data_IF_201406077352
#
_entry.id   IF_201406077352
#
_cell.length_a   1.000
_cell.length_b   1.000
_cell.length_c   1.000
_cell.angle_alpha   90.00
_cell.angle_beta   90.00
_cell.angle_gamma   90.00
#
_symmetry.space_group_name_H-M   'P 1'
#
loop_
_entity.id
_entity.type
_entity.pdbx_description
1 polymer ?
#
# COMPACT_ATOMS: atom_id res chain seq x y z
N UNK A 1 -30.49 -14.99 12.89
CA UNK A 1 -30.52 -14.45 13.86
C UNK A 1 -29.80 -14.62 14.91
N UNK A 2 -28.65 -14.14 14.98
CA UNK A 2 -27.58 -14.47 15.97
C UNK A 2 -28.15 -14.23 17.35
N UNK A 3 -29.30 -15.38 18.29
CA UNK A 3 -29.87 -14.64 19.71
C UNK A 3 -28.68 -13.78 20.65
N UNK A 4 -28.45 -12.94 20.93
CA UNK A 4 -28.03 -11.89 21.75
C UNK A 4 -28.09 -12.51 23.44
N UNK A 5 -27.37 -12.62 24.30
CA UNK A 5 -27.19 -12.86 25.87
C UNK A 5 -28.37 -12.42 26.46
N UNK A 6 -29.29 -13.37 27.29
CA UNK A 6 -30.61 -12.79 28.18
C UNK A 6 -29.72 -11.79 29.14
N UNK A 7 -30.75 -10.11 28.81
CA UNK A 7 -29.92 -8.69 29.58
C UNK A 7 -29.20 -8.27 28.64
N UNK A 8 -28.53 -8.61 27.41
CA UNK A 8 -27.87 -7.86 26.74
C UNK A 8 -28.69 -6.22 26.21
N UNK A 9 -28.13 -5.40 26.66
CA UNK A 9 -28.14 -4.12 26.28
C UNK A 9 -26.95 -3.66 25.45
N UNK A 10 -27.60 -3.50 24.39
CA UNK A 10 -26.77 -3.59 22.84
C UNK A 10 -25.91 -1.91 23.39
N UNK A 11 -26.48 -0.98 23.66
CA UNK A 11 -25.57 0.20 24.25
C UNK A 11 -24.86 0.25 25.30
N UNK A 12 -25.50 -0.47 26.58
CA UNK A 12 -24.14 -0.55 27.87
C UNK A 12 -23.18 -1.66 27.08
N UNK A 13 -23.44 -2.41 26.51
CA UNK A 13 -21.78 -3.01 25.94
C UNK A 13 -21.40 -2.26 25.17
N UNK A 14 -21.67 -1.21 23.66
CA UNK A 14 -21.06 -0.90 23.18
C UNK A 14 -20.15 0.60 23.60
N UNK A 15 -21.02 0.97 25.39
CA UNK A 15 -20.65 1.72 26.07
C UNK A 15 -19.90 1.44 26.62
N UNK A 16 -19.73 0.56 27.40
CA UNK A 16 -18.21 -0.14 28.20
C UNK A 16 -16.60 -0.68 27.49
N UNK A 17 -17.07 -1.17 26.52
CA UNK A 17 -16.40 -1.35 25.00
C UNK A 17 -15.56 -0.22 24.74
N UNK A 18 -16.17 0.91 24.23
CA UNK A 18 -15.73 2.01 23.67
C UNK A 18 -14.81 2.52 24.45
N UNK A 19 -15.60 3.03 25.74
CA UNK A 19 -14.55 3.59 27.12
C UNK A 19 -13.41 2.74 27.62
N UNK A 20 -13.20 1.41 27.54
CA UNK A 20 -12.30 0.61 27.92
C UNK A 20 -10.90 0.83 26.57
N UNK A 21 -11.42 0.95 25.08
CA UNK A 21 -10.46 0.68 23.95
C UNK A 21 -10.02 2.38 23.94
N UNK A 22 -11.28 3.36 24.04
CA UNK A 22 -10.58 4.97 24.38
C UNK A 22 -9.93 5.44 25.44
N UNK A 23 -9.97 4.65 26.85
CA UNK A 23 -9.20 5.23 27.43
C UNK A 23 -7.68 4.59 27.51
N UNK A 24 -7.59 3.45 27.10
CA UNK A 24 -6.41 3.07 27.01
C UNK A 24 -5.22 3.43 25.48
N UNK A 25 -6.07 4.25 25.21
CA UNK A 25 -5.25 5.02 24.04
C UNK A 25 -4.84 6.11 24.73
N UNK A 26 -5.64 7.20 25.47
CA UNK A 26 -5.57 7.94 26.51
C UNK A 26 -4.69 7.68 27.20
N UNK A 27 -4.38 6.69 28.29
CA UNK A 27 -3.39 6.28 29.33
C UNK A 27 -2.11 6.46 28.78
N UNK A 28 -2.32 6.03 27.04
CA UNK A 28 -0.51 5.16 26.58
C UNK A 28 -0.23 6.74 25.72
N UNK A 29 -1.67 7.95 25.64
CA UNK A 29 -0.87 8.87 25.00
C UNK A 29 -0.14 10.16 26.56
N UNK A 30 -0.73 9.60 27.46
CA UNK A 30 -0.51 10.40 29.25
C UNK A 30 0.19 9.29 29.83
N UNK A 31 1.31 8.43 29.34
CA UNK A 31 1.88 7.67 30.33
C UNK A 31 2.77 7.89 30.74
N UNK A 32 3.34 9.43 31.29
CA UNK A 32 3.82 10.31 32.08
C UNK A 32 3.18 10.66 33.52
N UNK A 33 1.97 10.93 32.76
CA UNK A 33 0.48 11.33 34.30
C UNK A 33 0.49 10.04 35.06
N UNK A 34 0.19 10.11 36.56
CA UNK A 34 0.20 9.03 37.40
C UNK A 34 -1.21 8.63 37.49
N UNK A 35 -2.09 7.67 37.53
CA UNK A 35 -3.36 7.57 37.82
C UNK A 35 -4.16 7.99 36.81
N UNK A 36 -5.15 8.49 36.95
CA UNK A 36 -6.78 8.81 36.27
C UNK A 36 -6.53 10.68 34.95
N UNK A 37 -4.88 11.33 36.32
CA UNK A 37 -4.90 12.67 36.16
C UNK A 37 -5.43 13.46 37.33
N UNK A 38 -5.21 14.88 37.08
CA UNK A 38 -5.57 15.72 38.28
C UNK A 38 -5.71 17.14 37.62
N UNK A 39 -6.01 17.86 38.76
CA UNK A 39 -6.12 19.55 38.48
C UNK A 39 -4.67 19.87 38.75
N UNK A 40 -4.21 19.40 39.40
CA UNK A 40 -2.34 19.80 39.68
C UNK A 40 -1.31 20.67 39.20
N UNK A 41 -1.58 20.27 37.51
CA UNK A 41 -1.21 20.73 36.29
C UNK A 41 -1.71 20.54 35.30
N UNK A 42 -1.48 21.04 34.25
CA UNK A 42 -2.33 21.48 32.90
C UNK A 42 -2.25 20.16 32.25
N UNK A 43 -1.27 19.30 32.18
CA UNK A 43 -0.83 18.04 31.14
C UNK A 43 -1.97 16.57 32.14
N UNK A 44 -1.65 16.83 34.19
CA UNK A 44 -2.14 16.21 34.65
C UNK A 44 -3.88 16.10 33.94
N UNK A 45 -4.26 17.80 34.28
CA UNK A 45 -5.63 18.17 34.08
C UNK A 45 -6.51 17.81 32.64
N UNK A 46 -5.52 18.16 31.73
CA UNK A 46 -5.87 16.98 30.35
C UNK A 46 -6.49 15.80 30.23
N UNK A 47 -5.42 14.60 30.58
CA UNK A 47 -5.33 13.70 31.23
C UNK A 47 -6.98 13.27 31.64
N UNK A 48 -7.14 14.05 32.58
CA UNK A 48 -8.69 13.74 33.32
C UNK A 48 -9.69 14.51 32.50
N UNK A 49 -9.54 15.37 31.83
CA UNK A 49 -10.90 16.14 30.31
C UNK A 49 -11.07 14.85 29.37
N UNK A 50 -9.86 14.49 29.14
CA UNK A 50 -10.15 13.25 28.25
C UNK A 50 -10.39 12.02 28.64
N UNK A 51 -10.70 11.22 29.28
CA UNK A 51 -11.10 9.95 29.76
C UNK A 51 -12.18 10.49 30.37
N UNK A 52 -12.92 9.46 29.17
CA UNK A 52 -14.60 8.79 30.23
C UNK A 52 -15.17 8.13 30.78
N UNK A 53 -15.85 8.60 31.47
CA UNK A 53 -16.13 7.81 32.66
C UNK A 53 -18.02 7.71 32.65
N UNK A 54 -17.93 6.12 33.60
CA UNK A 54 -19.44 5.80 33.55
C UNK A 54 -20.19 6.93 34.49
N UNK A 55 -21.41 7.31 33.37
CA UNK A 55 -22.11 8.44 33.59
C UNK A 55 -21.57 9.66 32.67
N UNK A 56 -21.37 9.86 31.85
CA UNK A 56 -21.04 10.80 31.43
C UNK A 56 -22.15 10.63 30.08
N UNK A 57 -22.87 11.51 29.76
CA UNK A 57 -23.81 11.68 28.43
C UNK A 57 -22.98 11.57 27.03
N UNK A 58 -23.85 10.90 25.85
CA UNK A 58 -23.38 11.25 24.86
C UNK A 58 -22.96 12.71 24.40
N UNK A 59 -23.16 13.58 24.81
CA UNK A 59 -22.67 15.37 24.08
C UNK A 59 -21.22 15.22 24.60
N UNK A 60 -20.73 14.65 26.43
CA UNK A 60 -19.91 14.72 27.03
C UNK A 60 -18.79 13.74 26.49
N UNK A 61 -18.94 12.60 25.51
CA UNK A 61 -18.67 11.78 25.21
C UNK A 61 -17.60 12.49 23.87
N UNK A 62 -18.55 12.72 23.42
CA UNK A 62 -18.14 13.42 21.78
C UNK A 62 -17.47 14.00 22.22
N UNK A 63 -17.44 15.36 22.90
CA UNK A 63 -16.77 16.45 23.58
C UNK A 63 -15.16 16.19 24.00
N UNK A 64 -14.71 15.03 24.35
CA UNK A 64 -13.97 14.52 25.01
C UNK A 64 -13.15 13.80 24.21
N UNK A 65 -13.70 12.99 23.62
CA UNK A 65 -13.48 12.18 22.00
C UNK A 65 -12.61 13.02 21.37
N UNK A 66 -13.10 14.06 21.16
CA UNK A 66 -12.63 15.27 19.90
C UNK A 66 -11.74 16.27 20.59
N UNK A 67 -11.96 16.57 22.39
CA UNK A 67 -10.82 16.86 22.54
C UNK A 67 -9.41 16.62 22.49
N UNK A 68 -9.38 14.71 22.71
CA UNK A 68 -8.81 14.25 22.36
C UNK A 68 -8.08 13.90 20.61
N UNK A 69 -8.91 13.72 19.85
CA UNK A 69 -8.49 13.25 18.75
C UNK A 69 -7.97 14.83 17.86
N UNK A 70 -8.50 15.66 17.99
CA UNK A 70 -9.05 16.87 17.34
C UNK A 70 -8.10 18.44 17.58
N UNK A 71 -8.49 18.30 18.92
CA UNK A 71 -7.50 19.93 19.51
C UNK A 71 -6.26 19.02 20.01
N UNK A 72 -6.05 18.17 20.58
CA UNK A 72 -4.90 17.46 21.05
C UNK A 72 -3.90 16.99 20.12
N UNK A 73 -5.03 16.28 18.94
CA UNK A 73 -4.36 15.88 17.78
C UNK A 73 -3.66 14.82 17.78
N UNK A 74 -4.66 14.15 18.62
CA UNK A 74 -4.13 12.46 18.66
C UNK A 74 -4.41 11.34 17.32
N UNK A 75 -5.46 12.28 16.70
CA UNK A 75 -5.68 11.50 15.62
C UNK A 75 -4.12 12.28 13.87
N UNK A 76 -3.85 13.26 14.18
CA UNK A 76 -2.52 13.71 13.26
C UNK A 76 -1.72 12.85 13.55
N UNK A 77 -1.13 13.16 14.92
CA UNK A 77 -0.04 12.08 15.27
C UNK A 77 -0.10 10.96 14.77
N UNK A 78 -1.31 10.02 14.80
CA UNK A 78 -0.92 8.62 14.78
C UNK A 78 -1.76 8.57 13.01
N UNK A 79 -2.54 9.11 12.69
CA UNK A 79 -2.21 9.63 10.70
C UNK A 79 -0.86 9.40 10.75
N UNK A 80 -0.72 8.05 9.47
CA UNK A 80 0.87 8.23 8.48
C UNK A 80 1.09 8.99 8.65
N UNK A 81 2.39 9.86 8.72
CA UNK A 81 3.43 11.12 7.86
C UNK A 81 2.42 10.79 6.43
N UNK A 82 1.35 11.46 5.86
CA UNK A 82 1.41 11.20 4.59
C UNK A 82 2.28 12.44 3.88
N UNK A 83 3.32 11.80 3.66
CA UNK A 83 4.11 11.93 2.14
C UNK A 83 3.00 11.65 1.15
N UNK A 84 3.02 13.29 0.70
CA UNK A 84 1.96 13.53 -0.42
C UNK A 84 2.07 12.18 -1.79
N UNK A 85 0.79 11.62 -1.61
CA UNK A 85 0.72 10.94 -3.05
C UNK A 85 1.31 12.00 -3.86
N UNK A 86 2.30 11.24 -5.20
CA UNK A 86 2.81 12.05 -5.84
C UNK A 86 1.49 11.67 -7.03
N UNK A 87 0.34 11.23 -7.08
CA UNK A 87 -0.75 11.42 -8.06
C UNK A 87 -1.20 12.87 -7.74
N UNK A 88 -1.28 13.40 -6.46
CA UNK A 88 -2.45 14.81 -6.20
C UNK A 88 -1.61 16.42 -6.69
N UNK A 89 -0.58 15.80 -7.05
CA UNK A 89 0.51 17.08 -7.33
C UNK A 89 0.95 16.76 -8.51
N UNK A 90 1.54 15.67 -9.24
CA UNK A 90 1.75 15.40 -10.69
C UNK A 90 0.95 16.41 -11.61
N UNK A 91 1.78 16.79 -12.03
CA UNK A 91 1.52 17.87 -13.21
C UNK A 91 0.60 16.44 -14.42
N UNK A 92 -0.68 16.96 -14.82
CA UNK A 92 -1.12 15.42 -15.42
C UNK A 92 -0.49 15.24 -16.52
N UNK A 93 0.24 14.56 -16.75
CA UNK A 93 1.14 13.61 -17.39
C UNK A 93 0.27 13.02 -18.30
N UNK A 94 -0.06 13.78 -19.79
CA UNK A 94 -0.92 13.54 -20.78
C UNK A 94 -1.18 12.53 -21.13
N UNK A 95 -2.28 11.97 -21.72
CA UNK A 95 -2.98 10.88 -22.59
C UNK A 95 -3.02 9.56 -21.92
N UNK A 96 -1.95 9.24 -21.44
CA UNK A 96 -1.94 7.45 -21.69
C UNK A 96 -2.46 7.03 -19.92
N UNK A 97 -2.81 6.16 -19.76
CA UNK A 97 -3.76 4.72 -18.69
C UNK A 97 -2.31 4.62 -18.42
N UNK A 98 -1.79 4.48 -17.37
CA UNK A 98 -1.04 3.77 -16.74
C UNK A 98 -0.97 2.88 -15.80
N UNK A 99 -0.56 1.17 -16.02
CA UNK A 99 -0.81 -0.39 -15.61
C UNK A 99 0.54 -0.48 -14.35
N UNK A 100 -0.39 -0.89 -13.11
CA UNK A 100 0.46 -1.21 -12.64
C UNK A 100 0.31 -2.49 -11.69
N UNK A 101 1.98 -3.32 -11.62
CA UNK A 101 1.67 -4.57 -10.94
C UNK A 101 2.40 -4.37 -9.60
N UNK A 102 1.70 -5.15 -8.77
CA UNK A 102 1.85 -5.03 -7.37
C UNK A 102 2.44 -6.61 -6.67
N UNK A 103 3.72 -6.73 -6.25
CA UNK A 103 4.38 -7.92 -5.90
C UNK A 103 4.54 -7.79 -4.45
N UNK A 104 4.40 -8.76 -3.56
CA UNK A 104 4.61 -8.53 -2.16
C UNK A 104 4.85 -9.56 -1.73
N UNK A 105 6.04 -9.73 -0.42
CA UNK A 105 6.26 -10.73 0.26
C UNK A 105 4.74 -11.36 0.93
N UNK A 106 4.96 -12.64 1.09
CA UNK A 106 3.85 -13.90 1.62
C UNK A 106 4.16 -13.28 3.30
N UNK A 107 2.81 -12.85 4.01
CA UNK A 107 2.53 -12.35 5.96
C UNK A 107 3.53 -13.87 6.14
N UNK A 108 3.56 -14.66 6.50
CA UNK A 108 4.46 -15.87 6.88
C UNK A 108 5.54 -15.66 6.93
N UNK A 109 6.32 -14.98 5.67
CA UNK A 109 7.77 -15.03 5.31
C UNK A 109 7.85 -13.13 5.98
N UNK A 110 7.56 -12.86 6.38
CA UNK A 110 7.78 -11.35 6.81
C UNK A 110 8.30 -11.15 7.99
N UNK A 111 9.36 -10.82 8.42
CA UNK A 111 10.11 -10.60 9.60
C UNK A 111 8.89 -9.99 10.39
N UNK A 112 8.70 -10.17 11.94
CA UNK A 112 7.54 -9.77 12.81
C UNK A 112 7.93 -8.35 13.03
N UNK A 113 9.09 -7.77 13.01
CA UNK A 113 9.53 -6.22 13.21
C UNK A 113 9.51 -5.59 12.20
N UNK A 114 9.35 -5.76 10.76
CA UNK A 114 9.34 -4.79 9.40
C UNK A 114 8.12 -4.98 8.87
N UNK A 115 7.55 -4.01 8.11
CA UNK A 115 6.85 -4.81 6.49
C UNK A 115 7.63 -5.92 5.91
N UNK A 116 6.45 -5.66 4.99
CA UNK A 116 6.85 -7.12 3.73
C UNK A 116 7.80 -6.38 2.88
N UNK A 117 8.33 -6.64 1.97
CA UNK A 117 9.06 -6.45 0.90
C UNK A 117 8.26 -6.39 -0.09
N UNK A 118 7.58 -4.91 -1.10
CA UNK A 118 6.70 -4.72 -1.83
C UNK A 118 7.29 -3.94 -3.20
N UNK A 119 7.30 -4.81 -4.06
CA UNK A 119 7.67 -3.91 -5.43
C UNK A 119 6.82 -3.63 -5.98
N UNK A 120 6.66 -2.38 -6.75
CA UNK A 120 5.45 -1.76 -8.03
C UNK A 120 6.11 -1.61 -9.08
N UNK A 121 5.69 -2.32 -10.01
CA UNK A 121 6.17 -1.93 -11.64
C UNK A 121 5.00 -1.27 -12.50
N UNK A 122 5.13 -0.11 -13.11
CA UNK A 122 4.03 0.02 -14.31
C UNK A 122 4.61 0.47 -15.60
N UNK A 123 3.51 0.29 -16.44
CA UNK A 123 3.84 0.80 -17.81
C UNK A 123 2.90 1.62 -18.32
N UNK A 124 2.97 2.30 -19.27
CA UNK A 124 1.86 3.26 -19.64
C UNK A 124 1.34 2.65 -21.03
N UNK A 125 0.04 2.39 -20.92
CA UNK A 125 -0.50 1.58 -21.96
C UNK A 125 -0.69 2.84 -23.26
N UNK A 126 0.33 2.67 -24.06
CA UNK A 126 0.06 3.43 -25.13
C UNK A 126 -0.73 3.23 -26.22
N UNK A 127 -1.22 2.70 -26.15
CA UNK A 127 -2.42 2.08 -27.39
C UNK A 127 -3.82 3.02 -27.26
N UNK A 128 -4.02 3.55 -25.52
CA UNK A 128 -5.41 4.04 -25.51
C UNK A 128 -5.14 5.89 -24.70
N UNK A 129 -5.71 6.38 -25.32
CA UNK A 129 -5.71 7.49 -24.34
C UNK A 129 -6.97 7.25 -23.06
N UNK A 130 -6.73 8.09 -22.15
CA UNK A 130 -7.41 8.81 -20.64
C UNK A 130 -8.99 8.78 -20.69
N UNK A 131 -9.02 9.60 -21.38
CA UNK A 131 -10.09 10.07 -21.89
C UNK A 131 -10.63 10.52 -23.63
N UNK A 132 -11.47 10.80 -23.62
CA UNK A 132 -12.22 11.20 -25.05
C UNK A 132 -12.19 12.68 -25.28
N UNK A 133 -10.96 12.70 -26.71
CA UNK A 133 -11.17 14.24 -26.82
C UNK A 133 -9.62 14.69 -26.04
N UNK A 134 -8.83 13.64 -25.59
CA UNK A 134 -7.62 14.76 -24.95
C UNK A 134 -6.67 15.13 -25.52
N UNK A 135 -6.36 16.07 -25.32
CA UNK A 135 -6.13 17.04 -26.29
C UNK A 135 -4.37 17.00 -26.29
N UNK A 136 -3.74 15.90 -26.03
CA UNK A 136 -2.56 15.27 -26.14
C UNK A 136 -1.97 15.26 -27.77
N UNK A 137 -2.75 15.33 -28.71
CA UNK A 137 -2.20 14.89 -30.19
C UNK A 137 -2.18 14.22 -30.55
N UNK A 138 -2.55 12.60 -29.86
CA UNK A 138 -2.93 11.35 -30.18
C UNK A 138 -4.29 11.33 -30.89
N UNK A 139 -4.34 10.61 -31.52
CA UNK A 139 -5.58 9.39 -32.51
C UNK A 139 -6.31 8.20 -31.59
N UNK A 140 -5.34 7.85 -30.27
CA UNK A 140 -6.05 7.11 -29.53
C UNK A 140 -7.04 6.89 -28.96
N UNK A 141 -7.85 5.43 -29.16
CA UNK A 141 -9.12 5.00 -28.09
C UNK A 141 -9.22 5.20 -26.86
N UNK A 142 -9.71 6.40 -26.30
CA UNK A 142 -10.05 6.23 -24.64
C UNK A 142 -10.42 4.71 -23.98
N UNK A 143 -10.07 4.42 -23.40
CA UNK A 143 -9.44 3.11 -22.50
C UNK A 143 -10.73 3.06 -22.14
N UNK A 144 -11.44 2.26 -22.48
CA UNK A 144 -12.77 1.72 -22.11
C UNK A 144 -13.28 0.09 -21.04
N UNK A 145 -14.00 0.29 -20.38
CA UNK A 145 -13.98 -1.25 -18.95
C UNK A 145 -13.81 -2.09 -20.01
N UNK A 146 -14.41 -2.52 -21.12
CA UNK A 146 -14.60 -3.58 -21.80
C UNK A 146 -12.33 -4.07 -22.18
N UNK A 147 -11.74 -2.76 -22.50
CA UNK A 147 -10.37 -2.91 -22.67
C UNK A 147 -9.72 -3.04 -21.90
N UNK A 148 -10.47 -2.98 -20.35
CA UNK A 148 -9.31 -2.60 -19.01
C UNK A 148 -10.11 -4.45 -18.77
N UNK A 149 -11.20 -4.99 -19.02
CA UNK A 149 -11.62 -6.24 -18.85
C UNK A 149 -10.91 -7.14 -19.32
N UNK A 150 -10.18 -7.01 -20.61
CA UNK A 150 -9.23 -7.91 -21.55
C UNK A 150 -8.27 -8.10 -21.09
N UNK A 151 -7.43 -6.64 -20.61
CA UNK A 151 -6.06 -6.80 -20.19
C UNK A 151 -6.21 -7.29 -18.90
N UNK A 152 -7.51 -7.19 -17.74
CA UNK A 152 -7.36 -8.05 -16.47
C UNK A 152 -7.41 -9.39 -16.69
N UNK A 153 -7.97 -10.26 -17.47
CA UNK A 153 -7.99 -11.38 -18.23
C UNK A 153 -6.82 -12.03 -18.77
N UNK A 154 -6.27 -11.30 -19.30
CA UNK A 154 -5.01 -11.48 -19.69
C UNK A 154 -3.73 -11.98 -19.01
N UNK A 155 -3.89 -10.50 -17.64
CA UNK A 155 -3.13 -10.61 -16.43
C UNK A 155 -3.23 -12.32 -15.48
N UNK A 156 -5.10 -12.35 -15.45
CA UNK A 156 -4.73 -13.78 -14.84
C UNK A 156 -4.34 -14.93 -15.58
N UNK A 157 -4.46 -15.12 -16.54
CA UNK A 157 -3.82 -15.83 -17.24
C UNK A 157 -2.34 -15.97 -17.27
N UNK A 158 -1.72 -15.18 -17.31
CA UNK A 158 -0.27 -14.52 -17.38
C UNK A 158 0.28 -14.57 -15.81
N UNK A 159 -0.38 -14.21 -14.43
CA UNK A 159 0.58 -13.55 -13.37
C UNK A 159 -0.60 -14.92 -12.33
N UNK A 160 -1.31 -15.80 -12.76
CA UNK A 160 -1.96 -16.51 -11.69
C UNK A 160 -2.06 -18.26 -12.14
N UNK A 161 -1.01 -18.77 -11.48
CA UNK A 161 -0.91 -20.57 -11.72
C UNK A 161 -1.53 -21.54 -10.96
N UNK A 162 -2.30 -22.33 -10.56
CA UNK A 162 -2.39 -22.84 -9.45
C UNK A 162 -3.40 -22.04 -8.04
N UNK A 163 -4.16 -21.81 -8.45
CA UNK A 163 -5.41 -20.78 -8.04
C UNK A 163 -3.80 -19.52 -7.14
N UNK A 164 -2.33 -19.10 -7.04
CA UNK A 164 -2.25 -18.38 -6.53
C UNK A 164 -1.26 -16.80 -7.59
N UNK A 165 -1.11 -16.01 -7.27
CA UNK A 165 -0.14 -15.13 -7.83
C UNK A 165 1.31 -15.95 -7.95
N UNK A 166 1.83 -15.64 -9.42
CA UNK A 166 3.31 -16.15 -9.64
C UNK A 166 4.36 -15.38 -8.55
N UNK A 167 5.04 -16.25 -8.62
CA UNK A 167 6.60 -15.07 -7.66
C UNK A 167 7.87 -15.20 -8.39
N UNK A 168 8.61 -14.51 -8.06
CA UNK A 168 9.60 -14.63 -7.88
C UNK A 168 10.69 -14.14 -7.24
N UNK A 169 11.79 -14.20 -7.10
CA UNK A 169 12.88 -14.12 -6.04
C UNK A 169 13.70 -12.67 -6.20
N UNK A 170 13.27 -11.93 -5.50
CA UNK A 170 14.20 -10.42 -5.08
C UNK A 170 15.56 -10.59 -4.60
N UNK A 171 16.67 -9.66 -4.96
CA UNK A 171 17.46 -9.74 -4.46
C UNK A 171 18.66 -8.89 -5.17
N UNK A 172 19.72 -9.26 -5.10
CA UNK A 172 20.89 -8.07 -5.53
C UNK A 172 20.82 -7.24 -6.70
N UNK A 173 20.77 -7.87 -7.75
CA UNK A 173 20.74 -7.66 -9.58
C UNK A 173 19.15 -6.56 -9.67
N UNK A 174 19.49 -5.20 -10.23
CA UNK A 174 18.53 -4.70 -10.64
C UNK A 174 18.43 -4.45 -11.76
N UNK A 175 17.10 -4.95 -12.55
CA UNK A 175 16.70 -5.53 -13.79
C UNK A 175 16.06 -3.91 -14.04
N UNK A 176 15.91 -3.32 -15.65
CA UNK A 176 15.31 -2.37 -16.09
C UNK A 176 14.80 -2.61 -17.67
N UNK A 177 13.36 -2.98 -17.45
CA UNK A 177 13.29 -2.78 -18.92
C UNK A 177 12.74 -1.13 -19.81
N UNK A 178 13.47 -0.94 -20.98
CA UNK A 178 13.47 0.41 -20.83
C UNK A 178 12.73 0.71 -22.22
N UNK A 179 11.70 0.72 -22.76
CA UNK A 179 10.83 1.36 -24.36
C UNK A 179 9.73 2.27 -23.42
N UNK A 180 10.40 3.66 -24.56
CA UNK A 180 9.38 4.84 -24.22
C UNK A 180 7.96 4.80 -25.02
N UNK A 181 8.36 3.82 -26.76
CA UNK A 181 7.34 3.87 -27.42
C UNK A 181 6.48 3.08 -26.86
N UNK A 182 6.68 2.09 -25.91
CA UNK A 182 5.84 0.68 -25.57
C UNK A 182 5.45 1.61 -24.24
N UNK A 183 5.70 2.77 -23.41
CA UNK A 183 5.23 3.34 -22.31
C UNK A 183 5.57 2.66 -21.02
N UNK A 184 7.60 2.13 -21.42
CA UNK A 184 8.34 1.76 -20.45
C UNK A 184 9.55 2.62 -20.18
N UNK A 185 8.89 3.94 -19.06
CA UNK A 185 9.62 5.01 -19.08
C UNK A 185 11.26 4.38 -18.30
N UNK A 186 12.04 5.22 -18.40
CA UNK A 186 13.73 5.37 -18.49
C UNK A 186 13.73 5.30 -16.95
N UNK A 187 14.85 4.26 -16.50
CA UNK A 187 15.08 4.31 -15.21
C UNK A 187 14.21 3.58 -14.16
N UNK A 188 13.09 3.07 -14.23
CA UNK A 188 12.16 2.54 -13.57
C UNK A 188 12.83 1.01 -13.51
N UNK A 189 13.17 0.83 -12.23
CA UNK A 189 13.72 -0.99 -12.16
C UNK A 189 13.60 -1.67 -11.27
N UNK A 190 13.21 -3.16 -11.60
CA UNK A 190 12.78 -3.87 -10.27
C UNK A 190 14.16 -5.04 -9.78
N UNK A 191 14.21 -5.04 -7.98
CA UNK A 191 15.17 -5.92 -7.78
C UNK A 191 14.86 -7.11 -8.13
N UNK A 192 15.82 -8.02 -8.50
CA UNK A 192 15.88 -9.29 -9.08
C UNK A 192 16.92 -9.87 -8.64
N UNK A 193 17.14 -11.66 -8.31
CA UNK A 193 18.09 -12.45 -8.20
C UNK A 193 18.66 -12.66 -9.59
N UNK A 194 18.02 -12.95 -10.27
CA UNK A 194 18.77 -13.36 -11.99
C UNK A 194 18.35 -12.71 -12.27
N UNK A 195 18.58 -12.43 -13.81
CA UNK A 195 18.20 -12.52 -15.50
C UNK A 195 17.11 -12.86 -15.83
N UNK A 196 16.92 -14.28 -15.75
CA UNK A 196 15.77 -14.60 -16.12
C UNK A 196 14.72 -14.22 -15.25
N UNK A 197 14.32 -14.37 -13.99
CA UNK A 197 13.49 -13.84 -13.37
C UNK A 197 12.90 -12.18 -13.92
N UNK A 198 13.75 -11.65 -14.08
CA UNK A 198 13.40 -10.04 -14.91
C UNK A 198 12.71 -10.69 -15.97
N UNK A 199 13.58 -11.55 -16.83
CA UNK A 199 13.25 -11.83 -18.25
C UNK A 199 11.83 -12.25 -18.32
N UNK A 200 10.91 -13.16 -17.42
CA UNK A 200 9.95 -13.86 -17.39
C UNK A 200 8.49 -12.28 -16.98
N UNK A 201 9.08 -11.72 -15.57
CA UNK A 201 8.40 -10.57 -15.47
C UNK A 201 8.10 -9.83 -16.17
N UNK A 202 9.59 -8.93 -17.33
CA UNK A 202 9.07 -8.31 -17.65
C UNK A 202 8.23 -8.72 -19.91
N UNK A 203 8.87 -10.24 -19.74
CA UNK A 203 8.04 -10.81 -21.22
C UNK A 203 6.40 -10.75 -20.51
N UNK A 204 5.98 -11.35 -19.16
CA UNK A 204 4.81 -11.29 -18.93
C UNK A 204 4.01 -10.02 -19.25
N UNK A 205 4.52 -8.71 -18.48
CA UNK A 205 4.18 -7.44 -18.88
C UNK A 205 4.03 -6.90 -19.83
N UNK A 206 4.69 -7.48 -20.40
CA UNK A 206 4.71 -7.16 -22.50
C UNK A 206 3.49 -7.60 -22.92
N UNK A 207 3.32 -8.64 -22.85
CA UNK A 207 2.48 -10.03 -23.73
C UNK A 207 1.04 -9.18 -22.72
N UNK A 208 0.79 -8.87 -21.60
CA UNK A 208 -0.21 -8.16 -21.07
C UNK A 208 -0.76 -7.16 -21.64
N UNK A 209 0.23 -6.62 -22.43
CA UNK A 209 -0.80 -5.34 -23.03
C UNK A 209 -0.34 -5.12 -24.42
N UNK A 210 -0.24 -6.31 -25.27
CA UNK A 210 0.10 -7.14 -26.61
C UNK A 210 0.96 -6.15 -27.02
N UNK A 211 2.39 -6.22 -26.59
CA UNK A 211 3.78 -5.60 -27.04
C UNK A 211 4.75 -6.66 -27.27
N UNK A 212 5.46 -6.95 -28.40
CA UNK A 212 6.90 -7.81 -28.36
C UNK A 212 7.35 -7.38 -27.72
N UNK A 213 8.34 -8.54 -26.51
CA UNK A 213 9.35 -8.32 -25.99
C UNK A 213 10.86 -8.64 -26.37
N UNK A 214 11.22 -7.23 -26.10
CA UNK A 214 12.77 -6.93 -26.80
C UNK A 214 14.19 -7.29 -25.70
N UNK A 215 14.42 -8.39 -25.95
CA UNK A 215 15.55 -8.62 -24.81
C UNK A 215 16.90 -7.79 -24.94
N UNK A 216 17.12 -6.97 -26.14
CA UNK A 216 18.23 -5.88 -26.06
C UNK A 216 17.61 -4.66 -25.18
N UNK A 217 16.20 -4.21 -25.18
CA UNK A 217 15.61 -3.43 -23.60
C UNK A 217 15.71 -3.76 -22.32
N UNK A 218 16.21 -5.08 -22.40
CA UNK A 218 16.29 -5.63 -20.93
C UNK A 218 17.97 -5.52 -20.33
N UNK A 219 17.93 -4.06 -19.66
CA UNK A 219 19.27 -4.27 -18.74
C UNK A 219 19.47 -5.01 -17.41
N UNK A 220 20.20 -5.35 -17.06
CA UNK A 220 20.67 -5.97 -15.52
C UNK A 220 22.11 -5.23 -15.30
N UNK A 221 21.78 -5.12 -14.01
CA UNK A 221 22.95 -4.43 -13.31
C UNK A 221 23.26 -5.15 -11.74
N UNK A 222 24.37 -5.65 -11.69
CA UNK A 222 24.52 -6.37 -10.76
C UNK A 222 25.84 -5.19 -9.32
N UNK A 223 24.99 -5.44 -8.59
CA UNK A 223 26.11 -4.04 -7.47
C UNK A 223 27.35 -4.68 -7.06
N UNK A 224 28.04 -3.95 -6.68
CA UNK A 224 29.41 -4.22 -6.43
C UNK A 224 29.20 -4.53 -4.90
N UNK A 225 28.42 -4.06 -4.02
CA UNK A 225 27.80 -4.33 -2.62
C UNK A 225 26.33 -5.19 -2.69
N UNK A 226 27.57 -6.43 -1.61
CA UNK A 226 26.15 -7.74 -2.03
C UNK A 226 24.82 -7.41 -0.77
N UNK A 227 24.08 -8.45 -0.97
CA UNK A 227 22.59 -8.74 -0.51
C UNK A 227 22.46 -8.53 0.92
N UNK A 228 21.98 -8.03 1.89
CA UNK A 228 21.55 -8.30 3.10
C UNK A 228 20.69 -9.54 3.40
N UNK A 229 21.58 -11.00 3.53
CA UNK A 229 20.74 -12.02 3.69
C UNK A 229 20.21 -12.14 4.94
N UNK A 230 20.53 -11.87 5.97
CA UNK A 230 20.08 -11.61 7.61
C UNK A 230 18.84 -10.63 7.28
N UNK A 231 17.71 -11.46 8.55
CA UNK A 231 16.88 -11.09 9.16
C UNK A 231 16.66 -9.35 9.45
N UNK A 232 17.61 -9.18 9.69
CA UNK A 232 17.63 -7.68 10.80
C UNK A 232 19.25 -7.14 9.82
N UNK A 233 19.70 -6.06 9.70
CA UNK A 233 20.73 -5.32 9.38
C UNK A 233 21.54 -4.79 10.59
N UNK A 234 20.95 -5.13 11.78
CA UNK A 234 21.45 -4.56 13.21
C UNK A 234 20.47 -3.25 13.44
N UNK A 235 20.83 -2.78 14.59
CA UNK A 235 20.23 -1.85 15.15
C UNK A 235 21.12 -0.16 15.02
N UNK A 236 20.77 0.99 14.48
CA UNK A 236 21.32 2.10 15.11
C UNK A 236 21.18 3.32 15.72
N UNK A 237 21.71 3.81 16.12
CA UNK A 237 20.88 5.20 16.74
C UNK A 237 20.60 6.34 15.96
N UNK A 238 19.42 6.62 15.84
CA UNK A 238 19.05 8.43 15.21
C UNK A 238 18.26 8.55 16.47
N UNK A 239 19.06 9.79 16.33
CA UNK A 239 17.49 10.72 17.45
C UNK A 239 17.98 10.03 19.13
N UNK A 240 19.17 9.61 18.88
CA UNK A 240 19.17 9.15 20.25
C UNK A 240 18.26 7.71 20.77
N UNK A 241 17.90 7.23 20.06
CA UNK A 241 16.53 5.91 20.01
C UNK A 241 17.65 4.87 19.11
N UNK A 242 17.42 3.63 19.25
CA UNK A 242 18.25 2.62 18.75
C UNK A 242 16.36 1.78 17.77
N UNK A 243 17.08 1.94 16.91
CA UNK A 243 16.56 1.80 15.39
C UNK A 243 17.05 0.81 15.20
N UNK A 244 15.69 0.13 14.16
CA UNK A 244 16.05 -1.08 13.05
C UNK A 244 16.96 -0.58 11.39
N UNK A 245 18.20 -1.20 11.65
CA UNK A 245 18.71 -0.76 10.45
C UNK A 245 18.13 -1.34 9.24
N UNK A 246 18.49 -0.38 8.26
CA UNK A 246 17.59 -0.83 6.50
C UNK A 246 17.82 -2.08 6.28
N UNK A 247 17.57 -3.01 5.21
CA UNK A 247 18.17 -3.93 4.58
C UNK A 247 19.04 -3.12 3.62
N UNK A 248 19.90 -3.92 2.96
CA UNK A 248 20.30 -3.82 1.49
C UNK A 248 19.91 -4.53 0.77
N UNK A 249 19.03 -4.03 -0.40
CA UNK A 249 18.37 -5.26 -1.13
C UNK A 249 18.29 -6.72 -0.68
N UNK A 250 17.16 -6.79 -0.05
CA UNK A 250 16.92 -7.81 0.86
C UNK A 250 16.41 -8.94 0.36
N UNK A 251 17.05 -10.39 0.06
CA UNK A 251 16.36 -11.69 -0.55
C UNK A 251 15.44 -12.07 0.15
N UNK A 252 14.17 -11.91 -1.09
CA UNK A 252 13.12 -12.56 -0.38
C UNK A 252 11.97 -13.32 -2.15
N UNK A 253 11.28 -13.62 -1.69
CA UNK A 253 10.21 -14.79 -2.72
C UNK A 253 9.08 -13.15 -2.61
N UNK A 254 9.12 -12.57 -3.85
CA UNK A 254 8.22 -11.71 -3.70
C UNK A 254 6.46 -12.29 -4.79
N UNK A 255 5.35 -12.45 -4.36
CA UNK A 255 4.24 -12.84 -5.35
C UNK A 255 3.49 -11.81 -5.11
N UNK A 256 2.99 -12.05 -6.86
CA UNK A 256 2.13 -11.28 -7.46
C UNK A 256 0.45 -10.92 -6.47
N UNK A 257 0.09 -9.33 -6.63
CA UNK A 257 -0.83 -9.57 -5.68
C UNK A 257 -2.13 -8.78 -5.93
N UNK A 258 -1.91 -7.71 -6.87
CA UNK A 258 -2.64 -6.69 -7.20
C UNK A 258 -2.51 -6.15 -8.44
N UNK A 259 -2.71 -6.02 -9.80
CA UNK A 259 -2.61 -4.99 -10.54
C UNK A 259 -4.13 -3.99 -11.06
N UNK A 260 -3.83 -2.71 -11.25
CA UNK A 260 -4.47 -1.66 -11.11
C UNK A 260 -4.10 -0.76 -12.09
N UNK A 261 -5.23 0.29 -12.77
CA UNK A 261 -4.97 0.86 -13.48
C UNK A 261 -5.18 2.41 -13.51
N UNK A 262 -4.60 3.40 -13.30
CA UNK A 262 -4.45 4.60 -13.04
C UNK A 262 -4.79 5.58 -14.33
N UNK A 263 -6.17 6.15 -14.15
CA UNK A 263 -6.68 6.49 -15.69
C UNK A 263 -6.74 8.42 -15.40
N UNK A 264 -5.87 9.19 -15.83
CA UNK A 264 -6.02 10.39 -16.15
C UNK A 264 -6.22 11.02 -14.57
N UNK A 265 -7.49 11.78 -14.90
CA UNK A 265 -8.16 12.93 -13.50
C UNK A 265 -9.18 11.55 -12.57
N UNK A 266 -8.92 10.43 -12.71
CA UNK A 266 -9.83 9.51 -12.36
C UNK A 266 -9.14 9.31 -11.01
N UNK A 267 -9.56 9.78 -9.61
CA UNK A 267 -9.04 9.54 -8.23
C UNK A 267 -8.55 8.28 -7.96
N UNK A 268 -9.93 7.20 -7.79
CA UNK A 268 -9.60 6.15 -7.45
C UNK A 268 -9.12 5.34 -8.71
N UNK A 269 -8.03 4.53 -8.25
CA UNK A 269 -7.75 3.33 -9.62
C UNK A 269 -8.72 2.19 -9.89
N UNK A 270 -8.62 1.85 -10.86
CA UNK A 270 -9.48 0.33 -11.40
C UNK A 270 -8.64 -0.42 -11.37
N UNK A 271 -9.52 -1.12 -9.96
CA UNK A 271 -8.54 -2.25 -10.09
C UNK A 271 -9.11 -3.97 -10.70
N UNK A 272 -8.28 -4.11 -11.25
CA UNK A 272 -8.31 -5.57 -12.21
C UNK A 272 -8.32 -6.57 -11.93
N UNK A 273 -7.41 -6.88 -10.86
CA UNK A 273 -7.39 -8.40 -10.43
C UNK A 273 -6.94 -7.90 -9.23
N UNK A 274 -6.98 -8.76 -7.81
CA UNK A 274 -6.40 -8.76 -6.47
C UNK A 274 -6.60 -10.05 -5.79
N UNK A 275 -5.52 -10.56 -5.76
CA UNK A 275 -5.30 -11.84 -4.75
C UNK A 275 -5.02 -11.92 -3.27
N UNK A 276 -5.49 -10.66 -2.82
CA UNK A 276 -5.59 -10.42 -1.06
C UNK A 276 -6.84 -10.49 -1.09
N UNK A 277 -7.88 -10.46 -1.88
CA UNK A 277 -9.28 -10.39 -1.84
C UNK A 277 -9.31 -8.97 -1.00
N UNK A 278 -9.07 -8.17 -1.05
CA UNK A 278 -8.88 -6.67 -0.04
C UNK A 278 -9.35 -5.80 -0.68
N UNK A 279 -9.82 -5.84 -2.26
CA UNK A 279 -10.78 -4.97 -2.99
C UNK A 279 -11.09 -5.94 -4.03
N UNK A 280 -12.25 -5.19 -4.74
CA UNK A 280 -13.09 -5.96 -6.10
C UNK A 280 -12.27 -5.28 -6.89
N UNK A 281 -11.56 -6.33 -7.29
CA UNK A 281 -11.13 -6.39 -8.96
C UNK A 281 -12.65 -6.89 -10.09
N UNK A 282 -12.34 -5.88 -10.88
CA UNK A 282 -13.25 -6.13 -12.49
C UNK A 282 -13.23 -7.72 -13.12
N UNK A 283 -12.40 -8.80 -12.60
CA UNK A 283 -12.36 -9.91 -12.70
C UNK A 283 -11.91 -10.36 -11.33
N UNK A 284 -12.83 -11.92 -11.46
CA UNK A 284 -12.90 -12.47 -9.74
C UNK A 284 -10.92 -13.73 -9.66
N UNK A 285 -11.23 -13.06 -8.94
CA UNK A 285 -9.95 -13.97 -8.36
C UNK A 285 -10.25 -15.43 -8.14
N UNK A 286 -9.77 -16.55 -9.06
CA UNK A 286 -10.52 -17.90 -8.60
C UNK A 286 -10.47 -18.50 -7.47
#
# INVERSE_FOLDING_TARGET
MTDLPEGFDSWEHLQSTYMLEYNKRVDKFFNDVQGNGDLSNVRSSLKLACRLVDGDNQATWNLRTSLFFDVIGYSRKNLAIVYGSKFDTAPPVAGHPQLFFVFSQDAAATPTEEPPIIHEKSVRLMKFSSASGDDDGSNDTAITKTHMTEIAHEIKTLFISGSRGIDYTCGNKSASYTDPENGFAKGNYMLVNSRNDATEIYQKICNAIDVPFKTEKLIVNDPDKASTTTASAGKITVLGKKVQNRRYRPVAILRFRLAYISVGTLIPPVILIDTTMRNKGLVPYP
#
